data_IF_812621909485
#
_entry.id   IF_812621909485
#
_cell.length_a   1.000
_cell.length_b   1.000
_cell.length_c   1.000
_cell.angle_alpha   90.00
_cell.angle_beta   90.00
_cell.angle_gamma   90.00
#
_symmetry.space_group_name_H-M   'P 1'
#
loop_
_entity.id
_entity.type
_entity.pdbx_description
1 polymer ?
#
# COMPACT_ATOMS: atom_id res chain seq x y z
N UNK A 1 -21.12 -5.42 3.63
CA UNK A 1 -20.56 -6.66 2.63
C UNK A 1 -20.49 -7.88 3.59
N UNK A 2 -20.98 -8.64 2.94
CA UNK A 2 -20.85 -10.07 3.80
C UNK A 2 -19.54 -11.31 2.47
N UNK A 3 -18.59 -12.05 3.51
CA UNK A 3 -17.92 -12.73 2.65
C UNK A 3 -17.61 -14.43 3.16
N UNK A 4 -17.35 -15.09 2.42
CA UNK A 4 -17.36 -16.72 3.05
C UNK A 4 -15.57 -16.77 3.71
N UNK A 5 -15.72 -17.80 4.46
CA UNK A 5 -14.33 -18.28 4.85
C UNK A 5 -14.30 -19.48 4.44
N UNK A 6 -13.06 -19.96 3.96
CA UNK A 6 -12.58 -21.41 3.20
C UNK A 6 -11.55 -21.81 3.98
N UNK A 7 -11.43 -23.68 3.58
CA UNK A 7 -9.44 -23.95 3.82
C UNK A 7 -9.52 -23.90 2.34
N UNK A 8 -8.06 -23.47 2.21
CA UNK A 8 -7.24 -23.76 1.38
C UNK A 8 -6.24 -24.79 1.95
N UNK A 9 -6.12 -25.77 0.98
CA UNK A 9 -4.83 -26.93 1.57
C UNK A 9 -5.21 -27.18 3.39
N UNK A 10 -3.97 -27.11 4.03
CA UNK A 10 -4.10 -26.91 5.41
C UNK A 10 -4.38 -25.50 6.03
N UNK A 11 -4.97 -24.32 5.34
CA UNK A 11 -4.75 -22.92 5.93
C UNK A 11 -6.21 -22.11 5.48
N UNK A 12 -6.58 -21.67 6.75
CA UNK A 12 -7.20 -20.77 6.53
C UNK A 12 -7.88 -19.27 5.42
N UNK A 13 -8.45 -19.22 4.78
CA UNK A 13 -8.55 -18.34 3.79
C UNK A 13 -10.06 -17.34 3.46
N UNK A 14 -9.98 -16.43 3.31
CA UNK A 14 -11.57 -15.32 3.28
C UNK A 14 -11.63 -14.81 1.56
N UNK A 15 -12.55 -14.89 1.35
CA UNK A 15 -12.58 -14.17 -0.13
C UNK A 15 -12.50 -13.09 0.14
N UNK A 16 -12.13 -12.43 -1.27
CA UNK A 16 -12.31 -10.82 -1.00
C UNK A 16 -12.87 -10.79 -2.35
N UNK A 17 -14.42 -9.90 -2.19
CA UNK A 17 -15.08 -9.35 -3.20
C UNK A 17 -14.68 -8.61 -4.22
N UNK A 18 -14.73 -8.36 -5.35
CA UNK A 18 -14.05 -7.54 -6.50
C UNK A 18 -13.96 -5.79 -5.71
N UNK A 19 -15.23 -5.67 -5.01
CA UNK A 19 -15.20 -4.15 -4.62
C UNK A 19 -14.09 -3.99 -3.53
N UNK A 20 -13.65 -4.91 -2.99
CA UNK A 20 -12.68 -4.49 -2.09
C UNK A 20 -10.82 -5.29 -2.44
N UNK A 21 -10.87 -5.85 -3.27
CA UNK A 21 -9.59 -6.77 -3.89
C UNK A 21 -8.50 -5.79 -4.12
N UNK A 22 -7.35 -6.43 -3.68
CA UNK A 22 -6.66 -5.23 -3.19
C UNK A 22 -5.61 -5.34 -4.67
N UNK A 23 -4.98 -3.90 -5.16
CA UNK A 23 -4.36 -4.18 -6.35
C UNK A 23 -3.33 -5.47 -6.83
N UNK A 24 -3.33 -5.39 -8.05
CA UNK A 24 -2.42 -6.68 -8.54
C UNK A 24 -1.28 -6.82 -7.87
N UNK A 25 -0.52 -5.61 -8.06
CA UNK A 25 0.93 -5.74 -7.72
C UNK A 25 1.14 -6.00 -6.06
N UNK A 26 0.23 -6.23 -4.81
CA UNK A 26 0.08 -6.59 -3.57
C UNK A 26 0.17 -8.35 -3.24
N UNK A 27 1.39 -8.19 -2.97
CA UNK A 27 1.83 -10.32 -3.01
C UNK A 27 1.68 -10.43 -1.59
N UNK A 28 2.09 -9.65 -0.84
CA UNK A 28 2.08 -9.83 0.34
C UNK A 28 1.68 -8.64 1.23
N UNK A 29 0.75 -8.74 2.70
CA UNK A 29 0.14 -8.50 3.71
C UNK A 29 0.33 -8.67 5.13
N UNK A 30 0.59 -7.65 6.04
CA UNK A 30 0.36 -8.03 7.37
C UNK A 30 -1.02 -8.44 7.93
N UNK A 31 -0.88 -8.72 8.77
CA UNK A 31 -2.47 -9.13 8.96
C UNK A 31 -2.47 -9.64 11.15
N UNK A 32 -2.95 -8.30 11.03
CA UNK A 32 -2.97 -7.54 12.70
C UNK A 32 -4.27 -8.25 13.47
N UNK A 33 -4.31 -9.18 14.34
CA UNK A 33 -5.11 -9.32 15.52
C UNK A 33 -5.52 -8.31 16.17
N UNK A 34 -7.18 -7.63 16.38
CA UNK A 34 -7.38 -6.85 16.89
C UNK A 34 -8.83 -7.49 17.91
N UNK A 35 -8.39 -8.72 18.61
CA UNK A 35 -9.45 -9.19 19.54
C UNK A 35 -9.94 -10.49 18.57
N UNK A 36 -11.67 -10.20 18.06
CA UNK A 36 -12.25 -11.19 16.92
C UNK A 36 -11.97 -10.61 15.32
N UNK A 37 -11.30 -9.21 15.45
CA UNK A 37 -10.71 -8.66 14.06
C UNK A 37 -10.04 -8.94 13.63
N UNK A 38 -9.94 -9.16 12.46
CA UNK A 38 -8.11 -8.76 11.37
C UNK A 38 -8.21 -8.14 10.29
N UNK A 39 -7.01 -7.35 10.84
CA UNK A 39 -6.88 -5.80 9.72
C UNK A 39 -5.85 -6.29 8.59
N UNK A 40 -6.02 -6.36 7.93
CA UNK A 40 -4.96 -6.87 6.61
C UNK A 40 -4.50 -5.64 5.98
N UNK A 41 -3.71 -4.65 6.02
CA UNK A 41 -2.59 -4.03 5.25
C UNK A 41 -1.75 -4.73 4.37
N UNK A 42 -1.19 -3.82 2.92
CA UNK A 42 -0.02 -4.20 2.36
C UNK A 42 1.30 -4.43 3.16
N UNK A 43 1.91 -5.59 3.29
CA UNK A 43 3.28 -5.43 3.65
C UNK A 43 4.69 -4.44 3.09
N UNK A 44 5.17 -3.79 3.96
CA UNK A 44 6.84 -3.11 3.04
C UNK A 44 6.20 -1.64 3.15
N UNK A 45 4.62 -1.08 3.99
CA UNK A 45 4.58 0.39 3.82
C UNK A 45 4.39 0.81 5.14
N UNK A 46 5.02 0.35 6.37
CA UNK A 46 5.73 1.16 7.07
C UNK A 46 6.64 2.41 7.35
N UNK A 47 6.45 3.32 7.78
CA UNK A 47 7.15 4.52 7.39
C UNK A 47 8.54 3.94 7.59
N UNK A 48 8.57 3.55 9.15
CA UNK A 48 10.19 3.05 9.69
C UNK A 48 10.83 2.41 8.50
N UNK A 49 9.89 1.05 7.93
CA UNK A 49 10.68 -0.09 7.03
C UNK A 49 10.86 0.84 5.52
N UNK A 50 10.45 2.17 5.07
CA UNK A 50 10.96 2.91 4.61
C UNK A 50 12.15 3.53 4.60
N UNK A 51 12.05 4.03 5.72
CA UNK A 51 13.17 5.04 6.54
C UNK A 51 14.58 4.35 6.28
N UNK A 52 14.33 2.88 6.91
CA UNK A 52 15.40 2.23 6.89
C UNK A 52 15.83 1.27 5.59
N UNK A 53 14.95 1.18 4.57
CA UNK A 53 15.31 0.84 3.53
C UNK A 53 16.72 1.51 2.41
N UNK A 54 16.30 1.15 1.32
CA UNK A 54 17.25 1.66 0.21
C UNK A 54 16.91 3.33 0.10
N UNK A 55 18.29 3.44 0.23
CA UNK A 55 18.50 5.32 -0.69
C UNK A 55 18.78 5.98 -1.98
N UNK A 56 18.60 6.81 -1.91
CA UNK A 56 18.33 7.38 -3.15
C UNK A 56 19.46 7.48 -3.63
N UNK A 57 20.47 7.83 -4.55
CA UNK A 57 21.43 7.96 -4.75
C UNK A 57 22.40 9.74 -4.52
N UNK A 58 23.30 9.73 -4.11
CA UNK A 58 23.96 11.36 -3.69
C UNK A 58 23.41 12.26 -4.23
N UNK A 59 23.24 12.09 -5.99
CA UNK A 59 23.07 13.67 -6.76
C UNK A 59 21.67 13.53 -6.92
N UNK A 60 20.46 12.63 -6.63
CA UNK A 60 19.03 12.56 -6.58
C UNK A 60 18.69 14.29 -5.80
N UNK A 61 17.77 14.70 -7.52
CA UNK A 61 16.90 15.59 -7.06
C UNK A 61 18.21 17.26 -6.32
N UNK A 62 19.70 16.83 -6.55
CA UNK A 62 20.42 17.85 -6.32
C UNK A 62 19.52 19.26 -6.86
N UNK A 63 19.81 19.41 -8.25
CA UNK A 63 18.45 20.45 -8.90
C UNK A 63 17.07 20.43 -9.01
N UNK A 64 16.15 20.57 -8.78
CA UNK A 64 14.43 20.99 -9.09
C UNK A 64 14.37 21.54 -10.18
N UNK A 65 14.54 21.37 -11.01
CA UNK A 65 14.13 21.89 -12.24
C UNK A 65 12.05 22.45 -12.37
N UNK A 66 12.08 23.44 -11.60
CA UNK A 66 10.67 23.47 -11.62
C UNK A 66 10.58 24.98 -11.89
N UNK A 67 9.46 25.14 -12.84
CA UNK A 67 9.55 26.00 -13.89
C UNK A 67 8.54 27.41 -12.82
N UNK A 68 9.01 28.31 -13.69
CA UNK A 68 8.15 29.72 -12.99
C UNK A 68 6.82 29.91 -12.83
N UNK A 69 6.15 30.24 -11.87
CA UNK A 69 5.07 30.20 -11.90
C UNK A 69 3.95 30.54 -13.22
N UNK A 70 2.81 29.64 -13.08
CA UNK A 70 2.26 29.95 -14.27
C UNK A 70 1.27 31.11 -14.47
N UNK A 71 1.60 32.28 -15.27
CA UNK A 71 0.22 33.02 -15.24
C UNK A 71 -1.31 32.33 -15.87
N UNK A 72 -2.00 32.84 -15.43
CA UNK A 72 -4.02 32.24 -15.18
C UNK A 72 -4.00 33.46 -16.26
N UNK A 73 -5.07 32.96 -17.12
CA UNK A 73 -6.15 34.37 -17.78
C UNK A 73 -7.41 34.77 -16.85
N UNK A 74 -7.25 36.12 -16.65
CA UNK A 74 -7.97 36.68 -16.18
C UNK A 74 -9.76 36.46 -16.77
N UNK A 75 -10.14 36.16 -16.08
CA UNK A 75 -11.63 36.05 -16.17
C UNK A 75 -12.68 37.48 -16.93
#
# INVERSE_FOLDING_TARGET
>A
METTVFFSNRSQAVRLPKAVALPENVKRVEVIAVGRTRIITPAGETWDEWFDGHNVSADFMDNREQPGMQERESF
#
